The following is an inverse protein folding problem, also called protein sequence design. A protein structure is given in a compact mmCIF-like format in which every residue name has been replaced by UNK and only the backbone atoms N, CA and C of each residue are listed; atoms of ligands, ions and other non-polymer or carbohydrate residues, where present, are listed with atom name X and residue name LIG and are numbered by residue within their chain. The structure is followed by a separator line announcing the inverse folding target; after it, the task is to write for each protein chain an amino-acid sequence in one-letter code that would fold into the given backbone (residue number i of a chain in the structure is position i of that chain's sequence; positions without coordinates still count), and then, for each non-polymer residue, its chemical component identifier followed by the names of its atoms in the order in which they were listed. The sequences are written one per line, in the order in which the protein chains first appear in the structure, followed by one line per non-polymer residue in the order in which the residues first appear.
data_IF_474277401202
#
_entry.id   IF_474277401202
#
_cell.length_a   1.000
_cell.length_b   1.000
_cell.length_c   1.000
_cell.angle_alpha   90.00
_cell.angle_beta   90.00
_cell.angle_gamma   90.00
#
_symmetry.space_group_name_H-M   'P 1'
#
loop_
_entity.id
_entity.type
_entity.pdbx_description
1 polymer ?
#
# COMPACT_ATOMS: atom_id res chain seq x y z
N UNK A 1 -9.57 64.72 -3.34
CA UNK A 1 -10.67 63.96 -2.50
C UNK A 1 -9.95 62.63 -2.85
N UNK A 2 -9.11 61.93 -2.59
CA UNK A 2 -8.74 62.02 -0.75
C UNK A 2 -10.07 60.36 -0.35
N UNK A 3 -9.42 59.30 0.00
CA UNK A 3 -9.48 58.15 0.47
C UNK A 3 -11.15 57.33 0.11
N UNK A 4 -10.78 56.17 0.30
CA UNK A 4 -11.19 55.37 0.90
C UNK A 4 -11.34 53.54 -0.08
N UNK A 5 -10.27 52.99 -0.08
CA UNK A 5 -10.20 51.46 0.00
C UNK A 5 -8.58 51.03 0.93
N UNK A 6 -8.85 51.20 1.69
CA UNK A 6 -7.19 50.86 2.28
C UNK A 6 -7.69 50.50 3.74
N UNK A 7 -8.70 49.35 4.16
CA UNK A 7 -8.37 49.04 5.75
C UNK A 7 -8.89 47.50 5.11
N UNK A 8 -8.51 46.41 6.29
CA UNK A 8 -8.61 45.00 6.78
C UNK A 8 -8.07 43.75 5.72
N UNK A 9 -7.07 43.72 5.78
CA UNK A 9 -6.24 42.36 6.30
C UNK A 9 -5.60 42.60 7.21
N UNK A 10 -6.05 42.27 8.39
CA UNK A 10 -5.24 41.56 9.64
C UNK A 10 -6.39 40.61 10.23
N UNK A 11 -6.53 39.01 9.61
CA UNK A 11 -6.82 38.38 10.00
C UNK A 11 -5.90 37.12 10.13
N UNK A 12 -5.15 37.39 10.62
CA UNK A 12 -3.92 36.14 11.32
C UNK A 12 -4.63 35.30 12.28
N UNK A 13 -5.12 34.17 12.25
CA UNK A 13 -5.90 33.62 13.12
C UNK A 13 -4.83 32.49 13.92
N UNK A 14 -4.21 32.90 14.57
CA UNK A 14 -3.68 32.85 15.26
C UNK A 14 -3.97 31.78 16.43
N UNK A 15 -4.12 30.32 16.15
CA UNK A 15 -4.65 29.19 16.96
C UNK A 15 -3.99 28.77 18.09
N UNK A 16 -3.19 28.83 19.04
CA UNK A 16 -2.84 28.23 19.92
C UNK A 16 -2.70 28.62 21.42
N UNK A 17 -3.08 28.40 21.93
CA UNK A 17 -2.81 28.00 23.51
C UNK A 17 -2.58 26.69 24.05
N UNK A 18 -1.48 26.48 24.47
CA UNK A 18 -1.01 25.79 25.37
C UNK A 18 0.43 25.74 25.78
N UNK A 19 0.97 26.30 26.88
CA UNK A 19 2.37 26.32 27.61
C UNK A 19 3.41 26.24 26.47
N UNK A 20 3.66 27.69 26.82
CA UNK A 20 5.22 27.69 26.32
C UNK A 20 5.52 28.41 27.29
N UNK A 21 6.71 28.68 27.96
CA UNK A 21 7.45 28.84 29.43
C UNK A 21 7.73 30.85 29.51
N UNK A 22 7.74 31.34 30.01
CA UNK A 22 7.99 33.17 30.12
C UNK A 22 8.97 33.07 29.33
N UNK A 23 9.00 33.23 28.02
CA UNK A 23 10.49 33.81 27.47
C UNK A 23 9.96 34.64 25.83
N UNK A 24 11.11 35.70 25.85
CA UNK A 24 11.11 36.39 24.65
C UNK A 24 10.05 36.16 23.87
N UNK A 25 8.97 37.11 23.42
CA UNK A 25 8.26 37.35 22.01
C UNK A 25 9.21 37.00 20.55
N UNK A 26 8.42 36.02 20.15
CA UNK A 26 9.05 35.49 18.44
C UNK A 26 9.28 36.80 18.12
N UNK A 27 10.65 36.59 17.11
CA UNK A 27 11.01 37.35 16.33
C UNK A 27 10.21 37.26 14.78
N UNK A 28 9.51 36.19 14.17
CA UNK A 28 8.79 36.32 13.08
C UNK A 28 7.28 35.38 13.63
N UNK A 29 5.98 35.93 13.45
CA UNK A 29 4.68 35.08 13.32
C UNK A 29 4.54 34.14 12.01
N UNK A 30 4.13 33.26 12.50
CA UNK A 30 3.53 32.54 11.52
C UNK A 30 2.20 32.29 11.44
N UNK A 31 1.42 32.48 9.90
CA UNK A 31 -0.43 32.44 9.93
C UNK A 31 -0.22 31.44 8.88
N UNK A 32 -1.79 31.25 8.64
CA UNK A 32 -1.82 30.77 7.17
C UNK A 32 -3.40 31.09 7.35
N UNK A 33 -3.72 31.16 5.77
CA UNK A 33 -5.37 32.04 5.00
C UNK A 33 -6.41 30.73 5.63
N UNK A 34 -5.53 29.53 5.40
CA UNK A 34 -6.75 27.85 5.83
C UNK A 34 -5.80 27.44 7.15
N UNK A 35 -6.73 26.90 7.65
CA UNK A 35 -5.99 26.04 9.28
C UNK A 35 -6.00 24.92 8.56
N UNK A 36 -6.80 24.09 7.72
CA UNK A 36 -6.96 23.30 7.15
C UNK A 36 -6.42 23.05 5.74
N UNK A 37 -5.44 21.34 5.89
CA UNK A 37 -5.03 21.72 4.69
C UNK A 37 -5.00 20.11 3.89
N UNK A 38 -4.73 19.51 2.81
CA UNK A 38 -4.51 18.30 2.55
C UNK A 38 -3.04 17.74 1.82
N UNK A 39 -2.93 16.18 2.60
CA UNK A 39 -1.78 16.01 2.27
C UNK A 39 -1.56 15.46 0.68
N UNK A 40 -0.32 16.10 -0.16
CA UNK A 40 -0.29 16.14 -1.62
C UNK A 40 -0.70 17.14 -2.31
N UNK A 41 -1.61 18.08 -1.32
CA UNK A 41 -1.87 19.64 -1.91
C UNK A 41 -1.18 20.54 -1.79
N UNK A 42 -1.43 21.50 -2.39
CA UNK A 42 -0.45 22.69 -2.21
C UNK A 42 -1.35 23.48 -1.14
N UNK A 43 -0.17 24.27 -0.01
CA UNK A 43 -0.80 24.48 1.19
C UNK A 43 0.18 25.88 1.08
N UNK A 44 -0.31 27.12 1.86
CA UNK A 44 0.15 28.21 1.56
C UNK A 44 0.41 28.83 3.33
N UNK A 45 1.50 29.65 3.98
CA UNK A 45 1.63 30.28 4.97
C UNK A 45 1.71 31.65 4.55
N UNK A 46 1.66 32.49 5.95
CA UNK A 46 1.67 34.04 5.78
C UNK A 46 2.95 34.07 6.80
N UNK A 47 4.21 34.78 6.50
CA UNK A 47 5.15 35.39 7.29
C UNK A 47 5.15 36.69 7.97
N UNK A 48 5.55 36.81 8.98
CA UNK A 48 5.16 38.29 9.47
C UNK A 48 6.81 38.68 10.26
N UNK A 49 7.15 39.34 9.89
CA UNK A 49 8.52 40.06 10.71
C UNK A 49 8.27 41.15 11.68
N UNK A 50 8.55 40.50 12.87
CA UNK A 50 8.12 41.81 13.85
C UNK A 50 9.21 42.89 14.20
N UNK A 51 10.60 42.11 14.35
CA UNK A 51 11.79 42.80 13.86
C UNK A 51 12.04 43.77 12.74
N UNK A 52 11.30 43.84 12.11
CA UNK A 52 12.02 44.05 10.40
C UNK A 52 12.75 43.65 9.51
N UNK A 53 12.84 42.38 9.55
CA UNK A 53 14.54 41.81 9.15
C UNK A 53 13.37 41.23 7.38
N UNK A 54 14.30 41.35 6.59
CA UNK A 54 14.32 40.72 5.38
C UNK A 54 13.70 39.69 5.29
N UNK A 55 12.50 38.91 4.61
CA UNK A 55 11.87 37.89 4.29
C UNK A 55 12.43 37.16 2.87
N UNK A 56 13.26 36.01 3.19
CA UNK A 56 13.94 35.53 2.16
C UNK A 56 13.32 35.13 1.18
N UNK A 57 13.49 34.21 -0.23
CA UNK A 57 13.08 34.23 -0.66
C UNK A 57 12.22 32.43 -0.48
N UNK A 58 13.18 31.79 0.00
CA UNK A 58 13.38 30.09 0.58
C UNK A 58 12.98 30.00 2.19
N UNK A 59 12.59 29.17 2.48
CA UNK A 59 11.86 28.73 4.02
C UNK A 59 12.43 27.60 4.01
N UNK A 60 13.15 26.86 5.26
CA UNK A 60 13.27 25.48 5.51
C UNK A 60 12.50 25.60 7.14
N UNK A 61 11.37 24.88 6.64
CA UNK A 61 9.97 24.69 7.89
C UNK A 61 10.35 23.12 7.96
N UNK A 62 10.06 23.00 9.50
CA UNK A 62 10.24 21.39 10.04
C UNK A 62 8.13 21.37 10.46
N UNK A 63 7.88 20.55 10.17
CA UNK A 63 6.51 19.76 10.21
C UNK A 63 6.41 19.04 11.21
N UNK A 64 6.09 18.16 12.31
CA UNK A 64 6.01 17.64 12.83
C UNK A 64 4.43 17.37 13.06
N UNK A 65 4.08 15.61 12.66
CA UNK A 65 3.35 15.13 13.25
C UNK A 65 3.42 14.18 13.93
N UNK A 66 2.10 13.50 14.93
CA UNK A 66 2.18 12.59 16.40
C UNK A 66 3.15 10.98 15.70
N UNK A 67 3.41 11.00 14.01
CA UNK A 67 3.93 9.66 13.79
C UNK A 67 5.28 9.56 13.28
N UNK A 68 5.62 11.06 12.38
CA UNK A 68 6.62 11.40 11.51
C UNK A 68 7.07 13.18 11.68
N UNK A 69 7.71 13.17 11.37
CA UNK A 69 8.86 14.52 11.12
C UNK A 69 9.31 14.64 9.88
N UNK A 70 8.80 16.21 9.47
CA UNK A 70 9.42 16.60 7.65
C UNK A 70 9.93 17.72 8.15
N UNK A 71 11.33 17.72 7.46
CA UNK A 71 11.57 19.03 6.75
C UNK A 71 11.22 19.53 5.31
N UNK A 72 11.00 20.36 4.96
CA UNK A 72 10.47 20.72 3.72
C UNK A 72 10.91 22.29 3.37
N UNK A 73 11.25 22.74 2.32
CA UNK A 73 11.93 23.77 1.66
C UNK A 73 10.32 24.27 0.93
N UNK A 74 9.84 26.08 1.38
CA UNK A 74 8.84 26.43 1.06
C UNK A 74 9.25 27.89 0.09
N UNK A 75 8.52 28.01 -0.86
CA UNK A 75 9.09 29.45 -1.95
C UNK A 75 8.14 30.23 -1.86
N UNK A 76 8.75 31.62 -1.74
CA UNK A 76 7.50 32.58 -1.99
C UNK A 76 6.60 32.56 -2.56
N UNK A 77 5.58 33.27 -3.07
CA UNK A 77 4.72 33.13 -3.81
C UNK A 77 4.79 34.85 -4.50
N UNK A 78 5.67 35.64 -4.38
CA UNK A 78 5.97 36.78 -4.50
C UNK A 78 6.73 38.00 -3.95
N UNK A 79 6.87 39.04 -4.10
CA UNK A 79 7.61 39.68 -3.18
C UNK A 79 7.19 40.10 -2.10
N UNK A 80 7.57 40.64 -1.20
CA UNK A 80 7.02 40.73 0.36
C UNK A 80 6.35 42.36 -0.28
N UNK A 81 5.38 42.06 1.17
CA UNK A 81 4.43 43.35 0.85
C UNK A 81 4.64 43.89 2.35
N UNK A 82 5.71 45.39 2.44
CA UNK A 82 6.17 45.68 3.74
C UNK A 82 6.79 44.51 5.02
N UNK A 83 6.40 44.22 6.06
CA UNK A 83 7.06 43.18 6.92
C UNK A 83 5.87 41.53 6.36
N UNK A 84 5.83 41.61 5.85
CA UNK A 84 5.06 40.73 5.97
C UNK A 84 5.28 39.61 4.15
N UNK A 85 5.19 38.27 4.16
CA UNK A 85 5.10 37.55 2.83
C UNK A 85 4.97 36.05 2.80
N UNK A 86 3.97 35.68 1.64
CA UNK A 86 3.28 34.16 1.51
C UNK A 86 4.48 33.88 0.61
N UNK A 87 4.41 31.99 1.60
CA UNK A 87 5.17 31.29 0.97
C UNK A 87 3.98 30.00 0.63
N UNK A 88 4.68 29.37 -0.33
CA UNK A 88 4.04 27.87 -0.57
C UNK A 88 4.55 26.65 -0.71
N UNK A 89 4.15 25.29 -0.66
CA UNK A 89 4.88 24.31 -0.38
C UNK A 89 3.74 23.49 -1.03
N UNK A 90 4.04 21.93 -0.77
CA UNK A 90 3.36 20.60 -0.89
C UNK A 90 3.42 20.44 0.74
N UNK A 91 1.71 19.89 0.69
CA UNK A 91 2.11 19.22 2.25
C UNK A 91 2.62 17.65 1.95
N UNK A 92 3.43 17.38 2.62
CA UNK A 92 3.97 16.04 2.73
C UNK A 92 3.17 15.03 2.69
N UNK A 93 2.70 13.95 1.51
CA UNK A 93 1.85 12.77 1.37
C UNK A 93 1.50 11.22 2.93
N UNK A 94 2.35 11.70 3.70
CA UNK A 94 2.26 11.24 4.94
C UNK A 94 1.94 11.56 6.24
N UNK A 95 1.86 12.76 5.87
CA UNK A 95 1.51 13.51 6.89
C UNK A 95 -0.40 13.78 7.28
N UNK A 96 -0.60 13.69 8.25
CA UNK A 96 -2.40 13.86 8.92
C UNK A 96 -2.37 13.83 9.88
N UNK A 97 -3.46 14.55 10.23
CA UNK A 97 -4.31 14.87 11.25
C UNK A 97 -3.62 17.02 11.85
N UNK A 98 -3.17 16.53 12.79
CA UNK A 98 -2.61 17.85 13.62
C UNK A 98 -1.21 17.73 13.69
N UNK A 99 -0.57 18.69 12.27
CA UNK A 99 0.83 19.28 12.19
C UNK A 99 0.93 20.43 12.33
N UNK A 100 2.40 20.46 13.54
CA UNK A 100 3.02 21.43 14.06
C UNK A 100 3.91 21.89 13.36
N UNK A 101 4.15 23.47 12.32
CA UNK A 101 5.59 24.08 11.96
C UNK A 101 5.81 24.74 12.42
N UNK A 102 7.28 24.75 12.41
CA UNK A 102 7.86 25.81 13.04
C UNK A 102 9.04 26.03 11.97
N UNK A 103 9.65 26.93 11.80
CA UNK A 103 10.58 27.70 10.92
C UNK A 103 12.20 26.87 11.57
N UNK A 104 12.89 26.34 11.26
CA UNK A 104 14.56 25.84 11.45
C UNK A 104 15.47 26.53 11.99
N UNK A 105 15.37 28.00 11.16
CA UNK A 105 16.52 28.14 11.40
C UNK A 105 16.22 29.91 12.07
N UNK A 106 14.91 30.25 12.06
CA UNK A 106 14.86 31.54 12.79
C UNK A 106 13.37 31.23 14.28
N UNK A 107 13.93 32.13 15.11
CA UNK A 107 13.19 31.76 16.24
C UNK A 107 11.34 32.60 15.60
N UNK A 108 10.20 31.60 15.57
CA UNK A 108 9.16 31.62 15.34
C UNK A 108 8.44 31.03 15.99
N UNK A 109 6.94 31.82 16.11
CA UNK A 109 5.71 30.99 16.11
C UNK A 109 5.69 29.74 16.06
N UNK A 110 4.90 28.75 16.30
CA UNK A 110 4.52 27.53 16.15
C UNK A 110 2.85 27.52 15.65
N UNK A 111 2.92 27.45 14.43
CA UNK A 111 1.69 27.17 13.27
C UNK A 111 0.94 25.58 13.53
N UNK A 112 -0.50 25.26 14.03
CA UNK A 112 -0.56 24.32 14.10
C UNK A 112 -2.02 23.89 12.71
N UNK A 113 -1.97 22.99 12.04
CA UNK A 113 -2.56 23.01 10.84
C UNK A 113 -3.45 21.29 10.90
N UNK A 114 -4.42 21.55 10.50
CA UNK A 114 -5.21 20.43 10.90
C UNK A 114 -5.30 19.84 9.44
N UNK A 115 -4.45 19.00 9.16
CA UNK A 115 -4.83 17.96 7.77
C UNK A 115 -5.12 16.92 6.99
N UNK A 116 -6.30 16.98 6.74
CA UNK A 116 -6.60 15.76 6.21
C UNK A 116 -5.88 15.09 5.25
N UNK A 117 -5.50 13.22 5.44
CA UNK A 117 -5.12 12.68 5.08
C UNK A 117 -5.45 12.39 3.44
N UNK A 118 -5.02 12.95 2.49
CA UNK A 118 -5.70 12.76 0.41
C UNK A 118 -6.61 11.57 0.65
N UNK A 119 -8.07 11.39 0.56
CA UNK A 119 -8.75 10.17 0.77
C UNK A 119 -8.02 9.00 -0.58
N UNK A 120 -6.84 9.70 -1.40
CA UNK A 120 -6.00 8.37 -2.03
C UNK A 120 -4.89 8.08 -1.36
N UNK A 121 -4.75 8.93 -0.63
CA UNK A 121 -3.59 8.18 1.09
C UNK A 121 -4.21 6.59 1.49
N UNK A 122 -5.57 6.70 1.51
CA UNK A 122 -6.41 5.45 2.20
C UNK A 122 -6.54 4.70 0.99
N UNK A 123 -6.49 4.75 -0.62
CA UNK A 123 -6.95 3.95 -1.39
C UNK A 123 -5.95 3.13 -2.08
N UNK A 124 -4.59 3.12 -1.38
CA UNK A 124 -3.62 2.11 -1.49
C UNK A 124 -3.65 1.03 -0.20
N UNK A 125 -4.48 0.51 -0.54
CA UNK A 125 -4.60 -1.40 -0.51
C UNK A 125 -5.28 -1.94 -1.01
N UNK A 126 -5.81 -1.34 -2.99
CA UNK A 126 -7.26 -2.11 -3.83
C UNK A 126 -6.47 -1.28 -5.46
N UNK A 127 -6.00 -0.65 -5.38
CA UNK A 127 -5.70 0.20 -7.13
C UNK A 127 -4.82 1.02 -7.05
N UNK A 128 -3.28 0.54 -7.90
CA UNK A 128 -2.41 1.42 -7.59
C UNK A 128 -2.99 2.29 -8.98
N UNK A 129 -2.72 3.70 -8.84
CA UNK A 129 -2.28 4.59 -10.18
C UNK A 129 -1.04 4.79 -10.06
N UNK A 130 -0.48 4.48 -11.83
CA UNK A 130 0.94 4.98 -12.38
C UNK A 130 1.59 6.22 -11.68
N UNK A 131 2.89 6.40 -10.79
CA UNK A 131 3.35 7.41 -10.32
C UNK A 131 3.18 7.37 -9.20
N UNK A 132 2.44 6.55 -7.64
CA UNK A 132 2.13 6.63 -6.61
C UNK A 132 3.39 6.30 -5.61
N UNK A 133 3.71 6.14 -4.81
CA UNK A 133 5.35 6.16 -3.89
C UNK A 133 4.38 4.76 -3.23
N UNK A 134 5.48 3.50 -3.12
CA UNK A 134 4.56 1.94 -2.41
C UNK A 134 5.18 2.05 -1.21
N UNK A 135 4.81 2.07 0.29
CA UNK A 135 4.98 2.23 1.37
C UNK A 135 6.00 1.10 1.42
N UNK A 136 7.07 1.14 2.35
CA UNK A 136 7.99 0.22 2.70
C UNK A 136 7.36 -1.31 2.92
N UNK A 137 6.30 -1.41 3.82
CA UNK A 137 5.05 -2.54 3.85
C UNK A 137 4.23 -2.07 3.09
N UNK A 138 3.50 -3.16 2.25
CA UNK A 138 2.41 -2.72 1.29
C UNK A 138 2.45 -4.48 1.00
N UNK A 139 0.98 -4.18 0.34
CA UNK A 139 0.57 -6.07 0.23
C UNK A 139 1.16 -6.58 -0.87
N UNK A 140 0.89 -7.64 -0.93
CA UNK A 140 1.71 -9.33 -1.78
C UNK A 140 0.21 -9.77 -2.69
N UNK A 141 0.01 -10.52 -2.28
CA UNK A 141 -1.72 -11.05 -2.78
C UNK A 141 -2.64 -10.94 -1.43
N UNK A 142 -3.94 -10.97 -2.43
CA UNK A 142 -5.44 -10.90 -1.44
C UNK A 142 -5.19 -11.44 -0.62
N UNK A 143 -6.09 -10.41 0.52
CA UNK A 143 -5.83 -10.43 1.83
C UNK A 143 -7.65 -10.61 2.19
N UNK A 144 -8.21 -12.08 2.81
CA UNK A 144 -9.68 -12.27 2.73
C UNK A 144 -9.80 -12.97 3.94
N UNK A 145 -11.10 -13.44 4.41
CA UNK A 145 -11.73 -14.52 4.98
C UNK A 145 -12.97 -14.69 4.67
N UNK A 146 -12.87 -16.10 3.93
CA UNK A 146 -14.24 -16.42 3.23
C UNK A 146 -14.78 -18.13 4.27
N UNK A 147 -16.15 -18.05 3.98
CA UNK A 147 -16.46 -19.15 5.07
C UNK A 147 -17.36 -20.20 3.37
N UNK A 148 -17.55 -21.26 3.49
CA UNK A 148 -18.24 -22.23 2.11
C UNK A 148 -18.98 -23.50 3.18
N UNK A 149 -19.58 -23.65 2.83
CA UNK A 149 -20.73 -25.28 3.17
C UNK A 149 -20.69 -26.11 1.99
N UNK A 150 -20.05 -27.37 2.04
CA UNK A 150 -20.20 -28.30 0.75
C UNK A 150 -21.19 -29.55 1.29
N UNK A 151 -19.85 -30.50 2.12
CA UNK A 151 -19.54 -31.65 2.74
C UNK A 151 -19.44 -30.99 4.44
N UNK A 152 -19.72 -30.36 4.97
CA UNK A 152 -19.41 -29.65 6.24
C UNK A 152 -19.12 -27.77 5.81
N UNK A 153 -19.04 -27.60 7.21
CA UNK A 153 -18.78 -25.81 6.86
C UNK A 153 -16.80 -25.42 6.97
N UNK A 154 -16.32 -25.02 6.06
CA UNK A 154 -15.06 -24.89 6.50
C UNK A 154 -14.70 -23.45 6.14
N UNK A 155 -13.56 -22.52 6.72
CA UNK A 155 -13.31 -21.15 5.99
C UNK A 155 -11.93 -21.29 5.60
N UNK A 156 -11.79 -20.01 5.01
CA UNK A 156 -10.13 -20.07 4.33
C UNK A 156 -9.98 -18.78 4.45
N UNK A 157 -8.32 -18.36 4.73
CA UNK A 157 -8.36 -16.83 4.87
C UNK A 157 -7.05 -16.94 4.63
N UNK A 158 -6.51 -15.50 4.07
CA UNK A 158 -5.14 -15.61 3.53
C UNK A 158 -4.38 -14.14 4.07
N UNK A 159 -2.97 -14.02 4.53
CA UNK A 159 -2.86 -12.56 4.92
C UNK A 159 -1.49 -12.71 4.10
N UNK A 160 -1.13 -11.59 3.32
CA UNK A 160 0.05 -11.53 2.50
C UNK A 160 0.68 -9.91 2.47
N UNK A 161 1.80 -9.91 2.86
CA UNK A 161 2.74 -8.57 2.84
C UNK A 161 3.81 -8.47 2.36
N UNK A 162 3.93 -7.39 1.56
CA UNK A 162 5.99 -7.68 1.26
C UNK A 162 6.37 -6.39 1.65
N UNK A 163 7.59 -6.54 2.14
CA UNK A 163 8.75 -5.00 2.72
C UNK A 163 9.61 -4.95 1.86
N UNK A 164 9.92 -3.93 1.54
CA UNK A 164 10.76 -3.20 0.98
C UNK A 164 12.07 -2.90 1.54
N UNK A 165 13.32 -4.02 1.13
CA UNK A 165 14.71 -3.91 2.12
C UNK A 165 15.13 -2.92 2.17
N UNK A 166 15.37 -1.68 0.71
CA UNK A 166 16.08 -0.78 1.01
C UNK A 166 15.08 0.01 0.97
N UNK A 167 15.13 1.77 1.23
CA UNK A 167 14.94 2.45 0.55
C UNK A 167 15.20 3.54 -0.16
N UNK A 168 14.67 3.83 -1.42
CA UNK A 168 14.65 4.56 -2.20
C UNK A 168 15.75 6.23 -2.47
N UNK A 169 15.05 6.80 -1.03
CA UNK A 169 15.41 7.96 -1.17
C UNK A 169 16.67 8.43 0.02
N UNK A 170 17.24 6.81 1.15
CA UNK A 170 18.27 6.58 1.91
C UNK A 170 19.27 6.19 2.03
N UNK A 171 20.27 6.11 2.39
CA UNK A 171 20.92 5.19 2.93
C UNK A 171 21.53 4.15 1.24
N UNK A 172 22.06 2.83 1.92
CA UNK A 172 22.24 2.13 0.61
C UNK A 172 21.48 1.90 -0.42
N UNK A 173 20.03 2.27 -0.61
CA UNK A 173 18.88 1.98 -1.34
C UNK A 173 19.30 3.42 -2.66
N UNK A 174 19.59 4.35 -1.85
CA UNK A 174 20.10 6.00 -2.57
C UNK A 174 21.25 6.11 -3.25
N UNK A 175 22.40 5.00 -2.54
CA UNK A 175 23.37 5.42 -3.00
C UNK A 175 23.98 4.32 -4.28
N UNK A 176 23.11 2.93 -4.72
CA UNK A 176 22.45 1.63 -5.70
C UNK A 176 20.93 2.07 -6.04
N UNK A 177 20.39 2.74 -6.19
CA UNK A 177 18.90 2.80 -6.35
C UNK A 177 18.14 0.92 -7.15
N UNK A 178 18.83 0.29 -7.71
CA UNK A 178 18.41 -1.03 -7.89
C UNK A 178 18.59 -2.05 -6.82
N UNK A 179 18.77 -1.52 -5.64
CA UNK A 179 18.72 -2.45 -4.30
C UNK A 179 17.09 -1.81 -3.86
N UNK A 180 16.82 -0.87 -4.03
CA UNK A 180 15.51 -0.70 -3.76
C UNK A 180 14.16 -1.65 -4.38
N UNK A 181 14.79 -2.59 -5.29
CA UNK A 181 14.04 -3.26 -5.80
C UNK A 181 14.30 -4.82 -5.12
N UNK A 182 14.97 -4.67 -4.02
CA UNK A 182 14.46 -5.72 -3.27
C UNK A 182 13.46 -6.10 -2.06
N UNK A 183 12.98 -7.26 -2.23
CA UNK A 183 11.60 -7.77 -1.57
C UNK A 183 11.60 -8.79 -0.99
N UNK A 184 11.49 -8.80 0.53
CA UNK A 184 10.66 -9.95 1.25
C UNK A 184 9.54 -9.90 1.33
N UNK A 185 8.96 -10.81 0.89
CA UNK A 185 7.10 -11.26 1.26
C UNK A 185 7.17 -12.18 1.89
N UNK A 186 5.97 -12.73 2.74
CA UNK A 186 5.19 -12.98 3.42
C UNK A 186 3.37 -13.43 2.94
N UNK A 187 3.44 -14.77 2.51
CA UNK A 187 2.27 -15.33 2.49
C UNK A 187 1.78 -16.58 3.25
N UNK A 188 0.77 -16.33 3.92
CA UNK A 188 0.08 -17.35 4.56
C UNK A 188 -1.52 -17.91 4.05
N UNK A 189 -1.34 -18.96 4.25
CA UNK A 189 -2.99 -19.32 3.91
C UNK A 189 -3.44 -20.12 4.58
N UNK A 190 -4.61 -20.17 5.49
CA UNK A 190 -5.03 -21.02 6.19
C UNK A 190 -6.73 -21.93 5.89
N UNK A 191 -6.32 -23.04 5.81
CA UNK A 191 -7.79 -23.70 5.69
C UNK A 191 -8.50 -24.20 7.21
N UNK A 192 -9.36 -23.70 7.64
CA UNK A 192 -9.98 -23.85 9.12
C UNK A 192 -11.28 -24.67 8.66
N UNK A 193 -10.89 -26.20 9.35
CA UNK A 193 -12.56 -26.99 9.87
C UNK A 193 -13.05 -26.71 10.20
N UNK A 194 -14.22 -25.93 9.90
CA UNK A 194 -15.30 -25.82 11.03
C UNK A 194 -16.30 -26.35 11.82
N UNK A 195 -16.55 -27.70 11.18
CA UNK A 195 -17.40 -28.83 10.82
C UNK A 195 -16.88 -30.06 12.50
N UNK A 196 -15.69 -30.55 12.23
CA UNK A 196 -14.87 -31.11 13.23
C UNK A 196 -14.74 -30.68 14.64
N UNK A 197 -14.87 -31.51 15.66
CA UNK A 197 -14.95 -31.32 17.17
C UNK A 197 -13.67 -30.74 17.04
N UNK A 198 -13.71 -29.83 18.35
CA UNK A 198 -12.36 -28.33 18.47
C UNK A 198 -12.59 -27.54 17.33
N UNK A 199 -13.15 -27.60 15.84
CA UNK A 199 -12.67 -26.87 14.90
C UNK A 199 -11.31 -26.57 14.74
N UNK A 200 -10.35 -27.50 14.46
CA UNK A 200 -9.19 -27.59 14.50
C UNK A 200 -8.65 -26.94 12.71
N UNK A 201 -8.10 -26.32 12.66
CA UNK A 201 -7.41 -25.65 11.56
C UNK A 201 -6.64 -27.06 10.59
N UNK A 202 -7.49 -27.32 9.73
CA UNK A 202 -6.67 -28.33 8.71
C UNK A 202 -5.25 -28.45 8.05
N UNK A 203 -5.43 -27.18 7.77
CA UNK A 203 -3.89 -26.83 6.92
C UNK A 203 -3.73 -25.45 7.04
N UNK A 204 -2.19 -25.07 7.28
CA UNK A 204 -1.60 -23.64 6.94
C UNK A 204 -0.38 -23.79 6.11
N UNK A 205 -0.49 -23.06 4.71
CA UNK A 205 0.85 -22.93 4.34
C UNK A 205 1.14 -21.37 4.48
N UNK A 206 2.35 -21.63 5.02
CA UNK A 206 3.37 -20.31 5.25
C UNK A 206 4.14 -20.09 3.42
N UNK A 207 4.65 -19.02 3.26
CA UNK A 207 4.95 -18.87 2.00
C UNK A 207 5.93 -17.62 2.21
N UNK A 208 7.12 -17.33 2.89
CA UNK A 208 8.09 -16.13 2.48
C UNK A 208 8.52 -16.65 1.00
N UNK A 209 8.81 -15.46 0.67
CA UNK A 209 9.86 -14.57 -0.67
C UNK A 209 10.75 -14.05 -0.70
N UNK A 210 11.51 -14.36 -1.68
CA UNK A 210 12.71 -12.91 -1.67
C UNK A 210 12.83 -12.68 -3.13
N UNK A 211 12.45 -11.52 -3.41
CA UNK A 211 12.73 -11.39 -4.68
C UNK A 211 13.46 -9.86 -5.67
N UNK A 212 13.35 -10.08 -6.71
CA UNK A 212 13.40 -8.34 -7.11
C UNK A 212 12.32 -7.96 -7.91
N UNK A 213 12.25 -6.85 -8.20
CA UNK A 213 11.37 -6.35 -8.53
C UNK A 213 11.71 -4.75 -9.31
N UNK A 214 11.52 -4.95 -11.05
CA UNK A 214 11.61 -3.83 -11.58
C UNK A 214 10.62 -3.47 -12.37
N UNK A 215 10.32 -1.96 -12.59
CA UNK A 215 9.47 -1.64 -13.00
C UNK A 215 9.71 -0.95 -14.45
N UNK A 216 8.86 -0.93 -15.54
CA UNK A 216 9.50 0.20 -16.74
C UNK A 216 9.82 1.58 -16.11
N UNK A 217 9.92 2.06 -16.77
CA UNK A 217 10.36 3.49 -17.02
C UNK A 217 9.95 4.57 -18.47
N UNK A 218 9.70 3.34 -19.45
CA UNK A 218 9.34 4.10 -20.59
C UNK A 218 7.96 3.23 -21.11
N UNK A 219 7.52 4.10 -22.28
CA UNK A 219 6.57 3.72 -23.20
C UNK A 219 6.92 2.39 -24.22
N UNK A 220 8.33 2.15 -24.52
CA UNK A 220 9.00 1.44 -25.82
C UNK A 220 8.60 -0.36 -24.62
N UNK A 221 8.96 -0.34 -23.37
CA UNK A 221 8.81 -1.72 -23.03
C UNK A 221 7.85 -2.45 -22.99
N UNK A 222 7.58 -3.39 -23.35
CA UNK A 222 6.36 -4.51 -23.63
C UNK A 222 6.19 -4.66 -22.57
N UNK A 223 6.75 -4.90 -20.93
CA UNK A 223 6.46 -5.62 -20.09
C UNK A 223 6.38 -4.30 -19.08
N UNK A 224 5.21 -4.33 -17.74
CA UNK A 224 5.37 -3.32 -17.26
C UNK A 224 5.90 -3.73 -16.00
N UNK A 225 6.06 -4.68 -15.23
CA UNK A 225 6.78 -5.37 -14.16
C UNK A 225 7.47 -6.22 -14.29
N UNK A 226 8.42 -6.78 -13.72
CA UNK A 226 9.09 -7.80 -13.65
C UNK A 226 9.60 -8.20 -12.34
N UNK A 227 8.96 -9.74 -11.55
CA UNK A 227 9.97 -10.01 -10.69
C UNK A 227 10.32 -10.84 -10.67
N UNK A 228 11.74 -11.70 -9.80
CA UNK A 228 12.32 -12.35 -10.16
C UNK A 228 12.85 -12.65 -8.79
N UNK A 229 12.73 -14.43 -8.63
CA UNK A 229 13.15 -14.65 -6.71
C UNK A 229 13.10 -16.32 -6.62
N UNK A 230 13.13 -15.99 -4.97
CA UNK A 230 13.07 -17.68 -4.59
C UNK A 230 11.89 -17.60 -3.42
N UNK A 231 11.03 -18.44 -3.66
CA UNK A 231 10.10 -18.91 -2.34
C UNK A 231 10.10 -20.32 -1.81
N UNK A 232 9.72 -20.51 -0.72
CA UNK A 232 9.69 -21.72 0.05
C UNK A 232 8.10 -21.61 0.19
N UNK A 233 7.70 -22.89 0.25
CA UNK A 233 6.10 -22.43 0.66
C UNK A 233 6.30 -24.10 2.01
N UNK A 234 5.50 -23.97 2.87
CA UNK A 234 5.59 -25.42 3.53
C UNK A 234 4.44 -25.12 4.83
N UNK A 235 3.65 -26.13 5.16
CA UNK A 235 2.87 -26.41 6.30
C UNK A 235 3.29 -26.57 7.65
N UNK A 236 4.27 -26.35 8.08
CA UNK A 236 4.83 -26.24 9.30
C UNK A 236 4.73 -27.71 10.05
N UNK A 237 4.08 -28.39 9.29
CA UNK A 237 4.02 -30.31 9.98
C UNK A 237 5.18 -31.04 9.96
N UNK A 238 4.89 -32.57 10.43
CA UNK A 238 5.69 -33.15 10.45
C UNK A 238 5.43 -34.72 9.75
N UNK A 239 6.56 -35.24 9.68
CA UNK A 239 6.13 -36.59 9.19
C UNK A 239 5.24 -37.10 7.98
N UNK A 240 4.13 -37.67 7.93
CA UNK A 240 3.53 -37.93 6.60
C UNK A 240 2.60 -36.96 6.50
N UNK A 241 2.56 -35.73 7.38
CA UNK A 241 1.75 -35.01 7.24
C UNK A 241 2.60 -33.67 6.77
N UNK A 242 4.12 -34.06 6.44
CA UNK A 242 4.91 -32.76 6.04
C UNK A 242 5.00 -32.65 4.36
N UNK A 243 4.90 -31.35 4.12
CA UNK A 243 4.93 -30.64 3.01
C UNK A 243 5.61 -29.45 2.72
N UNK A 244 6.33 -29.36 1.66
CA UNK A 244 7.72 -28.52 1.44
C UNK A 244 8.15 -28.57 -0.15
N UNK A 245 7.79 -27.16 -0.49
CA UNK A 245 8.39 -27.20 -1.93
C UNK A 245 9.64 -25.47 -1.40
N UNK A 246 10.67 -25.65 -2.61
CA UNK A 246 11.44 -24.65 -2.68
C UNK A 246 11.08 -24.01 -3.75
N UNK A 247 10.87 -23.12 -4.82
CA UNK A 247 11.03 -22.61 -6.14
C UNK A 247 11.81 -21.55 -6.63
N UNK A 248 12.30 -21.12 -7.72
CA UNK A 248 12.81 -19.83 -8.14
C UNK A 248 11.61 -19.66 -9.36
N UNK A 249 11.44 -18.34 -9.28
CA UNK A 249 10.43 -18.30 -10.19
C UNK A 249 11.06 -16.23 -10.39
N UNK A 250 10.10 -16.41 -12.26
CA UNK A 250 9.70 -15.05 -12.69
C UNK A 250 8.48 -14.88 -13.03
N UNK A 251 8.69 -13.72 -13.23
CA UNK A 251 7.02 -13.23 -12.99
C UNK A 251 6.79 -11.60 -13.73
N UNK A 252 6.66 -11.95 -14.94
CA UNK A 252 6.02 -10.59 -15.96
C UNK A 252 4.63 -9.85 -15.65
N UNK A 253 4.69 -8.67 -15.69
CA UNK A 253 3.34 -8.41 -15.67
C UNK A 253 3.11 -7.36 -16.24
N UNK A 254 1.42 -7.51 -17.46
CA UNK A 254 1.01 -6.59 -18.41
C UNK A 254 -0.08 -5.84 -17.58
N UNK A 255 -0.18 -5.01 -17.57
CA UNK A 255 -1.23 -3.62 -17.15
C UNK A 255 -1.65 -3.01 -18.38
N UNK A 256 -3.04 -3.27 -18.57
CA UNK A 256 -3.84 -2.28 -19.59
C UNK A 256 -4.37 -1.69 -18.99
N UNK A 257 -4.45 -0.30 -19.27
CA UNK A 257 -5.84 0.56 -18.87
C UNK A 257 -7.13 0.77 -20.00
N UNK A 258 -7.86 0.64 -19.95
CA UNK A 258 -9.12 0.22 -20.62
C UNK A 258 -9.61 1.57 -20.91
N UNK A 259 -10.25 1.80 -22.13
CA UNK A 259 -10.59 3.84 -22.30
C UNK A 259 -11.91 3.69 -21.72
N UNK A 260 -12.78 2.95 -20.83
CA UNK A 260 -13.54 3.37 -19.62
C UNK A 260 -13.11 3.18 -18.18
N UNK A 261 -11.57 3.09 -18.28
CA UNK A 261 -11.04 3.85 -16.88
C UNK A 261 -10.79 2.58 -16.42
N UNK A 262 -10.72 1.11 -16.68
CA UNK A 262 -11.04 -0.14 -15.99
C UNK A 262 -9.43 -0.54 -16.11
N UNK A 263 -9.10 -1.29 -15.31
CA UNK A 263 -7.40 -1.82 -15.50
C UNK A 263 -7.51 -3.76 -15.54
N UNK A 264 -6.76 -3.91 -16.50
CA UNK A 264 -6.69 -5.44 -16.84
C UNK A 264 -5.37 -5.84 -16.64
N UNK A 265 -5.18 -6.88 -15.79
CA UNK A 265 -3.50 -7.30 -15.47
C UNK A 265 -3.38 -8.54 -15.68
N UNK A 266 -2.47 -8.65 -16.55
CA UNK A 266 -1.58 -10.28 -16.31
C UNK A 266 -0.36 -10.50 -16.29
N UNK A 267 -0.18 -11.32 -15.13
CA UNK A 267 0.64 -11.61 -14.32
C UNK A 267 1.30 -13.33 -13.83
N UNK A 268 1.34 -13.61 -15.20
CA UNK A 268 1.69 -15.38 -15.24
C UNK A 268 3.22 -15.16 -14.09
N UNK A 269 3.43 -16.05 -12.86
CA UNK A 269 4.48 -16.53 -12.59
C UNK A 269 4.73 -18.57 -12.70
N UNK A 270 5.96 -17.75 -13.37
CA UNK A 270 6.77 -18.83 -14.09
C UNK A 270 7.89 -19.21 -13.01
N UNK A 271 7.83 -20.88 -12.76
CA UNK A 271 8.87 -21.36 -11.92
C UNK A 271 9.48 -22.37 -12.35
N UNK A 272 10.40 -22.74 -11.28
CA UNK A 272 11.19 -24.03 -11.64
C UNK A 272 11.58 -24.53 -10.33
N UNK A 273 10.87 -25.87 -9.84
CA UNK A 273 11.62 -26.65 -8.35
C UNK A 273 12.70 -26.92 -7.69
N UNK A 274 13.48 -26.48 -6.94
CA UNK A 274 14.39 -26.10 -6.74
C UNK A 274 14.85 -27.24 -5.39
N UNK A 275 13.61 -27.25 -4.75
CA UNK A 275 13.52 -28.39 -3.95
C UNK A 275 11.84 -28.90 -3.58
N UNK A 276 11.53 -30.15 -3.31
CA UNK A 276 10.65 -30.60 -3.26
C UNK A 276 10.25 -32.44 -2.78
N UNK A 277 11.41 -32.66 -2.12
CA UNK A 277 11.34 -33.87 -1.86
C UNK A 277 10.19 -34.36 -0.47
N UNK A 278 9.49 -33.78 -0.29
CA UNK A 278 7.95 -34.09 1.01
C UNK A 278 7.42 -34.43 -0.29
N UNK A 279 7.16 -33.86 -1.76
CA UNK A 279 6.06 -33.97 -2.67
C UNK A 279 6.80 -33.91 -4.05
N UNK A 280 7.31 -35.38 -4.27
CA UNK A 280 7.82 -35.24 -5.45
C UNK A 280 7.45 -35.23 -6.36
N UNK A 281 5.99 -35.73 -6.78
CA UNK A 281 5.16 -35.43 -7.74
C UNK A 281 4.17 -34.14 -8.07
N UNK A 282 4.67 -33.08 -6.68
CA UNK A 282 3.52 -31.71 -7.01
C UNK A 282 3.52 -30.82 -8.48
N UNK A 283 4.71 -31.32 -9.22
CA UNK A 283 4.42 -30.27 -10.80
C UNK A 283 3.04 -31.20 -11.72
N UNK A 284 2.65 -32.60 -11.46
CA UNK A 284 1.56 -33.34 -11.88
C UNK A 284 0.68 -32.52 -12.10
N UNK A 285 0.57 -31.93 -10.51
CA UNK A 285 -0.60 -30.99 -10.39
C UNK A 285 -0.57 -29.54 -10.18
N UNK A 286 0.44 -28.97 -9.77
CA UNK A 286 0.47 -27.66 -9.57
C UNK A 286 0.92 -27.49 -11.88
N UNK A 287 1.81 -28.08 -11.97
CA UNK A 287 2.48 -27.48 -13.35
C UNK A 287 4.05 -26.99 -13.17
N UNK A 288 4.23 -25.62 -14.06
CA UNK A 288 5.08 -24.49 -13.88
C UNK A 288 5.04 -23.20 -13.81
N UNK A 289 3.22 -22.81 -14.20
CA UNK A 289 3.13 -21.51 -14.76
C UNK A 289 2.01 -21.75 -13.24
N UNK A 290 1.66 -20.38 -13.17
CA UNK A 290 0.54 -20.44 -12.31
C UNK A 290 -0.13 -18.77 -13.11
N UNK A 291 -1.09 -19.13 -13.87
CA UNK A 291 -1.75 -18.14 -14.81
C UNK A 291 -2.56 -17.36 -14.28
N UNK A 292 -2.50 -16.19 -14.24
CA UNK A 292 -3.01 -15.02 -12.94
C UNK A 292 -3.80 -14.14 -13.98
N UNK A 293 -4.96 -13.21 -14.10
CA UNK A 293 -5.74 -12.51 -14.85
C UNK A 293 -6.62 -12.10 -13.98
N UNK A 294 -6.67 -10.42 -13.85
CA UNK A 294 -7.13 -9.75 -12.63
C UNK A 294 -7.91 -8.41 -13.66
N UNK A 295 -8.95 -7.97 -13.12
CA UNK A 295 -9.95 -6.98 -13.58
C UNK A 295 -10.72 -6.07 -13.07
N UNK A 296 -10.00 -5.13 -12.79
CA UNK A 296 -10.49 -4.15 -11.56
C UNK A 296 -11.31 -2.77 -12.34
N UNK A 297 -12.34 -2.78 -12.18
CA UNK A 297 -13.85 -2.04 -12.89
C UNK A 297 -13.39 -0.70 -11.59
N UNK A 298 -12.58 0.22 -12.19
CA UNK A 298 -12.61 1.18 -11.15
C UNK A 298 -12.44 1.17 -9.67
N UNK A 299 -11.58 -0.01 -9.13
CA UNK A 299 -11.92 -0.47 -7.56
C UNK A 299 -13.28 -0.68 -7.15
N UNK A 300 -14.11 -0.66 -8.08
CA UNK A 300 -16.31 -0.72 -7.46
C UNK A 300 -16.15 -2.56 -7.47
N UNK A 301 -15.36 -2.76 -8.39
CA UNK A 301 -15.38 -4.56 -8.46
C UNK A 301 -14.17 -5.03 -9.01
N UNK A 302 -13.51 -6.19 -8.61
CA UNK A 302 -12.19 -6.73 -8.62
C UNK A 302 -12.32 -8.31 -8.98
N UNK A 303 -12.12 -8.78 -10.26
CA UNK A 303 -11.99 -9.77 -10.51
C UNK A 303 -10.26 -10.51 -10.20
N UNK A 304 -10.32 -11.52 -9.44
CA UNK A 304 -9.15 -12.47 -9.51
C UNK A 304 -8.86 -13.54 -10.01
N UNK A 305 -8.62 -13.83 -11.35
CA UNK A 305 -8.54 -15.39 -11.54
C UNK A 305 -7.02 -16.06 -11.94
N UNK A 306 -7.16 -16.91 -11.14
CA UNK A 306 -5.58 -18.12 -11.16
C UNK A 306 -5.95 -19.03 -11.70
N UNK A 307 -5.44 -20.11 -11.92
CA UNK A 307 -5.64 -21.21 -13.17
C UNK A 307 -3.83 -22.08 -12.90
N UNK A 308 -4.39 -23.19 -13.11
CA UNK A 308 -3.22 -24.11 -12.93
C UNK A 308 -3.03 -25.12 -13.55
N UNK A 309 -2.02 -25.67 -14.67
CA UNK A 309 -2.07 -26.81 -15.17
C UNK A 309 -0.53 -27.70 -15.04
N UNK A 310 -1.21 -28.76 -14.26
CA UNK A 310 -0.23 -30.00 -14.18
C UNK A 310 0.49 -30.18 -15.10
N UNK A 311 1.66 -31.28 -14.83
CA UNK A 311 2.15 -32.03 -16.24
C UNK A 311 1.70 -33.15 -16.58
N UNK A 312 0.77 -33.94 -15.74
CA UNK A 312 0.07 -34.79 -15.86
C UNK A 312 -1.61 -34.73 -16.31
N UNK A 313 -1.67 -33.34 -16.61
CA UNK A 313 -3.47 -32.31 -17.04
C UNK A 313 -4.11 -32.57 -16.08
N UNK A 314 -3.81 -32.47 -14.60
CA UNK A 314 -4.29 -32.02 -13.47
C UNK A 314 -4.25 -30.68 -13.57
N UNK A 315 -5.10 -30.07 -12.53
CA UNK A 315 -5.15 -28.87 -12.71
C UNK A 315 -6.00 -27.80 -11.78
N UNK A 316 -6.38 -26.72 -11.59
CA UNK A 316 -6.92 -26.09 -10.71
C UNK A 316 -7.71 -24.44 -11.12
N UNK A 317 -8.40 -24.12 -10.99
CA UNK A 317 -9.14 -22.80 -10.89
C UNK A 317 -9.69 -22.11 -9.98
N UNK A 318 -9.02 -21.08 -9.38
CA UNK A 318 -9.48 -19.91 -8.32
C UNK A 318 -9.86 -19.09 -9.21
N UNK A 319 -11.10 -18.50 -8.46
CA UNK A 319 -11.69 -16.96 -8.84
C UNK A 319 -12.51 -16.46 -8.09
N UNK A 320 -11.88 -15.18 -7.57
CA UNK A 320 -12.18 -14.18 -6.44
C UNK A 320 -13.15 -13.09 -7.07
N UNK A 321 -14.20 -12.79 -6.83
CA UNK A 321 -15.18 -11.63 -7.19
C UNK A 321 -15.13 -10.74 -6.03
N UNK A 322 -14.93 -9.41 -5.71
CA UNK A 322 -14.97 -8.81 -5.03
C UNK A 322 -15.56 -7.40 -5.10
N UNK A 323 -16.16 -7.17 -4.38
CA UNK A 323 -17.18 -5.81 -4.76
C UNK A 323 -16.55 -4.69 -3.54
N UNK A 324 -16.47 -3.76 -3.72
CA UNK A 324 -16.55 -2.51 -2.88
C UNK A 324 -17.82 -2.22 -1.87
N UNK A 325 -16.93 -2.30 -0.69
CA UNK A 325 -18.09 -1.76 0.21
C UNK A 325 -18.12 -0.98 1.28
N UNK A 326 -18.88 0.08 1.08
CA UNK A 326 -18.25 1.60 1.22
C UNK A 326 -18.54 2.00 2.81
N UNK A 327 -19.44 0.97 3.73
CA UNK A 327 -19.56 1.04 5.09
C UNK A 327 -19.08 -0.01 6.28
N UNK A 328 -18.58 -0.94 5.39
CA UNK A 328 -17.66 -1.95 6.21
C UNK A 328 -16.09 -0.98 6.65
N UNK A 329 -15.63 -0.39 7.23
CA UNK A 329 -14.96 0.37 8.30
C UNK A 329 -14.07 -0.96 8.54
N UNK A 330 -13.03 -1.76 8.24
CA UNK A 330 -12.01 -2.26 9.33
C UNK A 330 -10.91 -1.96 9.48
N UNK A 331 -10.94 -0.92 10.56
CA UNK A 331 -10.00 0.23 11.33
C UNK A 331 -9.79 1.70 9.93
N UNK A 332 -9.08 1.83 9.12
CA UNK A 332 -8.63 2.56 8.83
C UNK A 332 -9.07 2.51 6.92
N UNK A 333 -9.38 0.82 6.89
CA UNK A 333 -9.07 0.59 5.22
C UNK A 333 -10.52 -0.01 5.25
N UNK A 334 -10.62 0.25 3.96
CA UNK A 334 -12.51 0.29 3.03
C UNK A 334 -12.53 -1.05 2.97
N UNK A 335 -13.28 -2.33 3.22
CA UNK A 335 -13.93 -3.61 3.22
C UNK A 335 -13.93 -3.89 1.88
N UNK A 336 -14.34 -5.02 1.21
CA UNK A 336 -14.99 -5.52 0.28
C UNK A 336 -15.62 -6.71 0.67
N UNK A 337 -17.05 -7.06 -0.17
CA UNK A 337 -17.55 -8.07 -0.03
C UNK A 337 -16.94 -8.87 -0.93
N UNK A 338 -16.68 -10.22 -0.72
CA UNK A 338 -15.69 -11.28 -1.74
C UNK A 338 -16.06 -12.55 -1.31
N UNK A 339 -16.35 -13.14 -2.75
CA UNK A 339 -16.93 -14.61 -3.14
C UNK A 339 -15.66 -15.01 -4.22
N UNK A 340 -15.66 -16.30 -3.90
CA UNK A 340 -14.54 -17.69 -3.95
C UNK A 340 -15.32 -18.56 -4.37
N UNK A 341 -14.55 -18.83 -5.84
CA UNK A 341 -14.57 -20.06 -6.26
C UNK A 341 -13.29 -20.94 -6.42
N UNK A 342 -13.32 -21.86 -6.01
CA UNK A 342 -12.31 -23.03 -6.17
C UNK A 342 -12.47 -24.28 -6.79
N UNK A 343 -12.14 -24.94 -7.98
CA UNK A 343 -12.23 -25.90 -8.44
C UNK A 343 -10.70 -26.89 -8.84
N UNK A 344 -10.76 -28.14 -8.58
CA UNK A 344 -9.20 -28.81 -8.82
C UNK A 344 -8.35 -29.18 -7.64
N UNK A 345 -7.27 -29.17 -8.51
CA UNK A 345 -6.26 -29.94 -7.15
C UNK A 345 -5.47 -28.64 -6.65
N UNK A 346 -4.57 -28.99 -5.46
CA UNK A 346 -3.99 -28.14 -4.73
C UNK A 346 -4.70 -26.80 -4.28
N UNK A 347 -5.91 -27.15 -3.73
CA UNK A 347 -6.32 -25.77 -3.07
C UNK A 347 -5.58 -25.07 -1.82
N UNK A 348 -4.92 -26.47 -1.14
CA UNK A 348 -3.80 -26.39 0.13
C UNK A 348 -2.63 -27.03 -0.16
N UNK A 349 -1.90 -27.27 0.04
CA UNK A 349 -0.31 -27.97 0.15
C UNK A 349 -0.39 -29.32 0.54
N UNK A 350 -1.12 -29.28 1.43
CA UNK A 350 -1.21 -30.88 2.47
C UNK A 350 -1.74 -31.99 1.59
N UNK A 351 -2.97 -31.34 1.11
CA UNK A 351 -3.86 -32.10 -0.27
C UNK A 351 -3.59 -31.35 -1.68
N UNK A 352 -2.47 -31.35 -2.06
CA UNK A 352 -2.07 -30.77 -3.31
C UNK A 352 -2.36 -31.95 -4.41
N UNK A 353 -2.57 -33.31 -4.20
CA UNK A 353 -2.49 -34.45 -4.94
C UNK A 353 -4.15 -34.64 -4.99
N UNK A 354 -5.09 -34.37 -4.02
CA UNK A 354 -6.49 -34.23 -3.94
C UNK A 354 -7.23 -33.57 -4.79
N UNK A 355 -7.91 -33.69 -5.95
CA UNK A 355 -8.91 -33.33 -6.43
C UNK A 355 -10.31 -32.64 -5.44
N UNK A 356 -10.48 -31.70 -5.33
CA UNK A 356 -11.40 -30.88 -4.33
C UNK A 356 -12.41 -30.77 -6.29
N UNK A 357 -14.11 -30.96 -5.89
CA UNK A 357 -14.76 -30.74 -6.48
C UNK A 357 -14.95 -28.76 -6.48
N UNK A 358 -16.53 -28.60 -7.42
CA UNK A 358 -16.35 -27.03 -6.74
C UNK A 358 -16.88 -26.44 -5.75
N UNK A 359 -16.32 -25.53 -5.08
CA UNK A 359 -16.44 -24.84 -3.72
C UNK A 359 -16.40 -23.48 -4.15
N UNK A 360 -17.82 -22.83 -3.55
CA UNK A 360 -18.15 -21.56 -3.16
C UNK A 360 -17.98 -21.12 -1.93
N UNK A 361 -17.45 -20.21 -1.84
CA UNK A 361 -17.49 -19.34 -0.06
C UNK A 361 -17.62 -17.96 -0.57
N UNK A 362 -18.16 -16.92 0.71
CA UNK A 362 -18.51 -16.28 0.68
C UNK A 362 -17.65 -15.37 2.18
N UNK A 363 -16.96 -14.48 2.05
CA UNK A 363 -16.66 -13.70 3.36
C UNK A 363 -16.74 -12.27 3.11
N UNK A 364 -15.66 -11.51 3.19
CA UNK A 364 -14.87 -10.53 3.13
C UNK A 364 -13.51 -10.41 2.89
N UNK A 365 -12.99 -9.42 2.31
CA UNK A 365 -11.40 -8.52 1.67
C UNK A 365 -11.20 -7.40 2.39
N UNK A 366 -9.67 -7.80 2.84
CA UNK A 366 -9.10 -6.34 3.16
C UNK A 366 -8.37 -5.68 1.91
N UNK A 367 -7.81 -6.76 0.82
CA UNK A 367 -7.21 -6.53 -0.31
C UNK A 367 -7.43 -7.39 -1.22
N UNK A 368 -8.31 -7.17 -1.93
CA UNK A 368 -9.08 -8.07 -3.14
C UNK A 368 -7.56 -8.65 -4.46
#
# INVERSE_FOLDING_TARGET
MTRWILAAWLAVAAHSVWAAAPGTLPDWVVGSPDARATAGERFEIVVVSLTGEALPNELSVRLRGALDERIIAMRAEGPALGRQRAYSAVMPVVLSGPIELELLERNSSVLVLRVAARPDVVTTLTGRREGEYEPPLSEEEPMYFVVGGRSGYSARFQLSFKYRLFDATSGYGQDKPWLAGFYFAYTQNSIWDLSSESKPFRDTSYRPSLFWKWERTDDKTWVDVMRAGVEHESNGQSGERSRSLNIGFVRPEWHQRLANGDVFQFTPKIYGYMGKKDNPDIQQYRGYVDWRARYDARGEWITTAVARRGTSGKGSLLLDLSKRARDLRFGPVGGYWHVQYFNGYGEDILDYNVRHRPQLRIGFAIVP
#
